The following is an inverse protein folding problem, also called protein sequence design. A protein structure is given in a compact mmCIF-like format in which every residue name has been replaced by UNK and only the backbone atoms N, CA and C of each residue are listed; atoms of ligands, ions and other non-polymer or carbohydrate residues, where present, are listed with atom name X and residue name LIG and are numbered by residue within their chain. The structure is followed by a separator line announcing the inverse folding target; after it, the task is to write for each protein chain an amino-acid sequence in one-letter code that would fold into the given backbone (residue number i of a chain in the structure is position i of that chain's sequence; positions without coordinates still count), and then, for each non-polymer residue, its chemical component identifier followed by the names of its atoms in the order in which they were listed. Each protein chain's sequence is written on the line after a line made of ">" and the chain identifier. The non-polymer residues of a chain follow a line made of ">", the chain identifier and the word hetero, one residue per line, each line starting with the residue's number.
data_IF_848352925586
#
_entry.id   IF_848352925586
#
_cell.length_a   1.000
_cell.length_b   1.000
_cell.length_c   1.000
_cell.angle_alpha   90.00
_cell.angle_beta   90.00
_cell.angle_gamma   90.00
#
_symmetry.space_group_name_H-M   'P 1'
#
loop_
_entity.id
_entity.type
_entity.pdbx_description
1 polymer ?
#
# COMPACT_ATOMS: atom_id res chain seq x y z
N UNK A 1 -59.66 6.94 -0.86
CA UNK A 1 -58.47 7.74 0.66
C UNK A 1 -57.64 6.50 1.32
N UNK A 2 -58.17 5.15 1.35
CA UNK A 2 -57.67 4.08 2.60
C UNK A 2 -56.54 3.84 1.29
N UNK A 3 -56.73 3.90 0.00
CA UNK A 3 -55.86 2.96 -0.48
C UNK A 3 -54.24 3.97 -1.05
N UNK A 4 -55.02 5.62 -1.24
CA UNK A 4 -54.05 6.37 -1.64
C UNK A 4 -52.67 6.23 0.04
N UNK A 5 -53.09 6.25 1.12
CA UNK A 5 -52.64 6.05 2.57
C UNK A 5 -51.65 4.84 2.88
N UNK A 6 -52.11 4.02 1.86
CA UNK A 6 -51.11 2.47 1.59
C UNK A 6 -50.13 2.73 1.19
N UNK A 7 -50.18 3.53 -0.33
CA UNK A 7 -48.73 4.05 -0.65
C UNK A 7 -48.16 4.78 -0.77
N UNK A 8 -48.81 6.10 -0.05
CA UNK A 8 -47.63 6.56 1.15
C UNK A 8 -46.98 5.71 2.20
N UNK A 9 -47.45 4.95 2.79
CA UNK A 9 -46.82 4.35 3.63
C UNK A 9 -45.48 3.34 2.94
N UNK A 10 -45.93 2.76 1.92
CA UNK A 10 -44.96 1.79 0.98
C UNK A 10 -43.86 2.30 0.58
N UNK A 11 -43.81 3.62 0.06
CA UNK A 11 -43.07 4.52 -0.95
C UNK A 11 -42.32 4.89 0.48
N UNK A 12 -42.84 5.38 1.80
CA UNK A 12 -42.22 5.96 2.90
C UNK A 12 -41.27 4.48 3.57
N UNK A 13 -41.69 3.56 3.67
CA UNK A 13 -40.87 2.10 3.49
C UNK A 13 -39.80 2.02 2.95
N UNK A 14 -40.02 2.11 1.84
CA UNK A 14 -38.70 1.75 0.59
C UNK A 14 -37.83 3.38 1.04
N UNK A 15 -38.05 4.08 1.41
CA UNK A 15 -37.25 5.23 1.22
C UNK A 15 -36.03 4.90 2.75
N UNK A 16 -36.88 4.26 3.44
CA UNK A 16 -36.33 3.75 4.63
C UNK A 16 -34.87 2.74 5.07
N UNK A 17 -35.45 2.29 3.82
CA UNK A 17 -34.00 1.34 3.61
C UNK A 17 -33.02 1.25 2.77
N UNK A 18 -33.64 2.95 1.92
CA UNK A 18 -31.76 2.95 1.43
C UNK A 18 -31.01 4.17 2.60
N UNK A 19 -31.42 3.80 3.78
CA UNK A 19 -29.90 3.94 4.73
C UNK A 19 -28.52 2.91 4.57
N UNK A 20 -28.16 3.91 2.89
CA UNK A 20 -26.68 3.36 2.76
C UNK A 20 -26.11 2.76 3.65
N UNK A 21 -25.44 1.42 4.00
CA UNK A 21 -23.84 0.89 4.73
C UNK A 21 -22.99 2.35 4.67
N UNK A 22 -23.02 3.04 5.15
CA UNK A 22 -21.84 3.64 5.54
C UNK A 22 -20.91 2.34 5.53
N UNK A 23 -19.93 1.94 4.64
CA UNK A 23 -19.03 1.86 4.55
C UNK A 23 -18.08 2.10 5.57
N UNK A 24 -17.49 1.75 6.51
CA UNK A 24 -16.87 2.45 7.77
C UNK A 24 -15.89 3.15 7.34
N UNK A 25 -15.28 3.90 7.55
CA UNK A 25 -14.12 4.78 6.88
C UNK A 25 -13.00 4.03 7.16
N UNK A 26 -12.31 3.27 5.79
CA UNK A 26 -11.62 2.79 6.39
C UNK A 26 -10.64 2.42 7.00
N UNK A 27 -10.07 3.76 7.69
CA UNK A 27 -9.37 3.57 9.02
C UNK A 27 -9.78 3.51 10.82
N UNK A 28 -10.62 3.02 10.52
CA UNK A 28 -11.35 2.77 12.06
C UNK A 28 -11.38 1.29 12.22
N UNK A 29 -11.15 0.67 11.20
CA UNK A 29 -10.99 -1.02 11.20
C UNK A 29 -8.98 -1.25 11.66
N UNK A 30 -7.98 -0.31 11.96
CA UNK A 30 -6.91 -0.52 11.81
C UNK A 30 -6.81 0.12 13.58
N UNK A 31 -7.28 -0.52 14.53
CA UNK A 31 -7.24 -0.13 16.27
C UNK A 31 -6.29 -0.96 17.25
N UNK A 32 -5.06 -2.11 16.23
CA UNK A 32 -4.25 -2.62 16.81
C UNK A 32 -2.96 -1.80 16.69
N UNK A 33 -2.52 -1.54 17.54
CA UNK A 33 -0.98 -0.93 17.36
C UNK A 33 0.22 -1.84 17.07
N UNK A 34 0.87 -1.57 16.11
CA UNK A 34 1.88 -2.64 15.54
C UNK A 34 3.03 -2.23 16.21
N UNK A 35 3.57 -0.97 16.10
CA UNK A 35 4.91 -0.40 15.38
C UNK A 35 4.64 0.91 16.51
N UNK A 36 5.09 1.55 17.64
CA UNK A 36 5.13 2.59 17.95
C UNK A 36 6.74 3.28 17.84
N UNK A 37 7.01 4.25 17.03
CA UNK A 37 8.33 4.70 17.14
C UNK A 37 8.57 5.67 18.15
N UNK A 38 10.14 5.30 18.44
CA UNK A 38 10.79 6.06 19.61
C UNK A 38 11.44 7.11 19.43
N UNK A 39 11.98 7.67 17.96
CA UNK A 39 12.94 8.37 17.46
C UNK A 39 12.13 9.20 16.26
N UNK A 40 11.25 8.61 15.18
CA UNK A 40 10.93 9.23 14.39
C UNK A 40 9.15 10.01 14.73
N UNK A 41 8.99 11.02 14.31
CA UNK A 41 7.34 11.43 14.47
C UNK A 41 7.24 11.46 12.94
N UNK A 42 6.02 11.59 12.55
CA UNK A 42 5.32 11.22 11.31
C UNK A 42 5.09 10.09 10.67
N UNK A 43 5.22 9.35 11.32
CA UNK A 43 4.62 7.87 10.76
C UNK A 43 3.95 7.09 12.24
N UNK A 44 2.50 5.99 11.57
CA UNK A 44 2.40 5.43 12.37
C UNK A 44 2.09 3.86 11.69
N UNK A 45 2.37 3.06 12.11
CA UNK A 45 1.42 1.53 12.17
C UNK A 45 0.61 0.91 12.73
N UNK A 46 -0.46 0.71 12.27
CA UNK A 46 -1.30 -0.13 13.37
C UNK A 46 -2.00 -1.10 12.21
N UNK A 47 -3.01 -1.95 12.52
CA UNK A 47 -3.49 -3.00 12.38
C UNK A 47 -5.03 -3.06 12.71
N UNK A 48 -5.08 -4.40 11.65
CA UNK A 48 -6.50 -4.91 12.43
C UNK A 48 -6.24 -5.64 13.50
N UNK A 49 -7.56 -5.82 14.45
CA UNK A 49 -7.83 -7.02 15.57
C UNK A 49 -7.61 -8.18 15.24
N UNK A 50 -7.33 -8.72 13.89
CA UNK A 50 -7.29 -10.12 13.79
C UNK A 50 -5.82 -10.35 12.63
N UNK A 51 -5.33 -9.23 12.82
CA UNK A 51 -4.28 -9.42 11.81
C UNK A 51 -3.91 -9.71 10.66
N UNK A 52 -5.44 -9.43 10.18
CA UNK A 52 -5.09 -9.50 8.43
C UNK A 52 -5.16 -8.54 7.57
N UNK A 53 -4.89 -7.31 8.08
CA UNK A 53 -4.00 -6.37 7.36
C UNK A 53 -3.39 -4.94 8.18
N UNK A 54 -2.63 -4.54 7.92
CA UNK A 54 -1.68 -3.57 8.08
C UNK A 54 -1.90 -2.14 7.60
N UNK A 55 -1.83 -0.86 8.66
CA UNK A 55 -2.66 0.52 8.14
C UNK A 55 -0.75 1.01 8.39
N UNK A 56 -0.51 1.70 7.03
CA UNK A 56 1.29 2.44 7.53
C UNK A 56 0.70 3.61 7.21
N UNK A 57 0.68 4.95 7.98
CA UNK A 57 0.11 6.28 7.46
C UNK A 57 1.40 7.08 8.04
N UNK A 58 1.89 7.90 6.78
CA UNK A 58 2.75 8.82 7.27
C UNK A 58 2.31 10.11 7.04
N UNK A 59 2.69 11.51 7.70
CA UNK A 59 2.28 12.78 7.92
C UNK A 59 3.43 13.68 7.57
N UNK A 60 3.52 14.57 6.55
CA UNK A 60 4.60 15.37 6.26
C UNK A 60 5.91 14.66 5.84
N UNK A 61 5.88 13.78 4.94
CA UNK A 61 7.01 12.93 4.39
C UNK A 61 7.80 13.56 3.47
N UNK A 62 7.89 14.68 3.82
CA UNK A 62 9.66 15.36 3.74
C UNK A 62 8.94 16.69 4.13
N UNK A 63 10.34 17.42 4.31
CA UNK A 63 10.52 18.82 4.94
C UNK A 63 10.13 19.68 3.99
N UNK A 64 8.82 20.79 4.48
CA UNK A 64 8.35 21.38 3.56
C UNK A 64 6.40 20.89 2.77
N UNK A 65 6.68 19.77 3.38
CA UNK A 65 5.38 19.00 2.04
C UNK A 65 4.06 19.50 3.02
N UNK A 66 3.98 20.08 3.77
CA UNK A 66 2.81 20.78 4.56
C UNK A 66 1.99 19.42 5.73
N UNK A 67 0.76 19.42 5.76
CA UNK A 67 -0.01 18.69 6.41
C UNK A 67 -0.14 17.23 5.48
N UNK A 68 0.22 17.06 4.27
CA UNK A 68 -0.02 16.05 4.00
C UNK A 68 0.05 14.78 4.35
N UNK A 69 -0.67 13.87 4.90
CA UNK A 69 -1.07 12.05 4.79
C UNK A 69 -1.21 11.30 3.51
N UNK A 70 -0.24 10.54 3.60
CA UNK A 70 -0.37 9.33 2.83
C UNK A 70 -0.62 7.58 3.30
N UNK A 71 -0.91 7.19 3.05
CA UNK A 71 -1.69 5.81 3.40
C UNK A 71 -1.36 4.79 2.89
N UNK A 72 -0.72 3.67 3.18
CA UNK A 72 -0.62 2.41 2.41
C UNK A 72 -1.21 1.24 3.48
N UNK A 73 -2.33 0.58 3.23
CA UNK A 73 -2.74 -0.41 3.65
C UNK A 73 -2.29 -2.16 2.90
N UNK A 74 -1.59 -2.78 3.58
CA UNK A 74 -1.29 -3.80 2.85
C UNK A 74 -1.72 -4.90 3.77
N UNK A 75 -2.20 -5.54 2.72
CA UNK A 75 -3.02 -7.01 3.67
C UNK A 75 -3.88 -7.28 2.59
N UNK A 76 -5.03 -8.34 3.04
CA UNK A 76 -6.17 -8.93 2.66
C UNK A 76 -7.17 -8.34 2.53
N UNK A 77 -7.81 -7.10 2.72
CA UNK A 77 -8.65 -6.39 2.92
C UNK A 77 -9.67 -5.86 1.72
N UNK A 78 -11.04 -6.23 1.86
CA UNK A 78 -11.79 -5.74 0.89
C UNK A 78 -12.23 -3.99 1.68
N UNK A 79 -11.13 -3.17 2.05
CA UNK A 79 -11.48 -1.77 1.83
C UNK A 79 -11.82 -1.12 0.91
N UNK A 80 -13.01 -0.51 1.10
CA UNK A 80 -13.65 0.83 0.36
C UNK A 80 -12.26 1.38 -0.63
N UNK A 81 -12.52 1.45 -1.79
CA UNK A 81 -10.93 1.89 -2.15
C UNK A 81 -11.34 3.99 -2.00
N UNK A 82 -10.60 4.09 -0.98
CA UNK A 82 -10.21 5.47 -0.51
C UNK A 82 -9.52 6.12 -1.71
N UNK A 83 -9.77 6.86 -2.44
CA UNK A 83 -8.93 7.91 -3.75
C UNK A 83 -7.54 8.05 -3.00
N UNK A 84 -7.42 8.43 -1.80
CA UNK A 84 -6.00 9.28 -1.00
C UNK A 84 -5.60 7.73 -0.09
N UNK A 85 -6.10 6.33 -0.79
CA UNK A 85 -5.54 5.55 0.01
C UNK A 85 -4.46 4.64 -0.94
N UNK A 86 -3.45 3.96 -0.73
CA UNK A 86 -2.75 3.09 -1.76
C UNK A 86 -2.98 1.30 -0.77
N UNK A 87 -3.41 0.43 -1.73
CA UNK A 87 -3.64 -1.14 -0.95
C UNK A 87 -2.20 -2.12 -1.83
N UNK A 88 -1.85 -2.57 -1.13
CA UNK A 88 -1.46 -4.10 -2.08
C UNK A 88 -2.35 -5.24 -0.72
N UNK A 89 -2.96 -5.93 -1.76
CA UNK A 89 -3.66 -6.94 -1.16
C UNK A 89 -2.96 -8.41 -0.93
N UNK A 90 -2.05 -8.05 -0.85
CA UNK A 90 -0.43 -9.68 -0.44
C UNK A 90 0.41 -9.00 0.13
N UNK A 91 0.99 -10.00 0.79
CA UNK A 91 2.91 -9.46 1.17
C UNK A 91 3.83 -9.44 -0.45
N UNK A 92 4.01 -8.07 -0.44
CA UNK A 92 4.65 -7.74 -1.31
C UNK A 92 6.08 -8.69 -1.90
N UNK A 93 5.75 -9.43 -3.35
CA UNK A 93 6.74 -10.19 -3.73
C UNK A 93 7.45 -10.35 -4.64
N UNK A 94 7.51 -9.10 -5.35
CA UNK A 94 8.10 -8.77 -6.43
C UNK A 94 8.26 -7.10 -6.51
N UNK A 95 9.51 -7.13 -6.27
CA UNK A 95 10.29 -5.93 -5.76
C UNK A 95 10.72 -5.17 -6.61
N UNK A 96 10.67 -4.26 -7.21
CA UNK A 96 12.03 -3.05 -8.29
C UNK A 96 11.91 -2.14 -7.21
N UNK A 97 13.70 -2.35 -7.00
CA UNK A 97 14.37 -1.20 -6.14
C UNK A 97 15.03 -0.38 -7.45
N UNK A 98 14.59 1.22 -7.12
CA UNK A 98 14.63 2.29 -8.00
C UNK A 98 16.27 2.95 -7.30
N UNK A 99 16.45 2.31 -6.42
CA UNK A 99 17.91 3.19 -5.51
C UNK A 99 18.81 1.83 -4.86
N UNK A 100 20.18 1.73 -4.91
CA UNK A 100 21.08 1.10 -4.05
C UNK A 100 20.62 0.84 -2.61
N UNK A 101 20.08 1.91 -2.16
CA UNK A 101 19.70 2.15 -0.94
C UNK A 101 18.20 1.02 -0.11
N UNK A 102 17.46 0.64 -1.36
CA UNK A 102 16.46 -0.10 -1.30
C UNK A 102 16.45 -1.01 -1.03
N UNK A 103 18.00 -1.64 -1.86
CA UNK A 103 18.52 -2.93 -1.76
C UNK A 103 19.06 -3.21 -0.69
N UNK A 104 19.69 -2.69 0.20
CA UNK A 104 20.20 -2.57 1.01
C UNK A 104 19.47 -2.53 2.50
N UNK A 105 18.26 -2.18 2.12
CA UNK A 105 17.16 -2.22 3.25
C UNK A 105 17.03 -3.54 3.11
N UNK A 106 16.01 -4.03 2.29
CA UNK A 106 15.65 -5.51 1.90
C UNK A 106 16.49 -6.49 2.26
N UNK A 107 17.73 -6.39 1.77
CA UNK A 107 19.00 -6.99 2.31
C UNK A 107 19.28 -7.40 3.86
N UNK A 108 18.85 -5.97 4.63
CA UNK A 108 19.20 -6.18 6.29
C UNK A 108 17.69 -6.77 6.46
N UNK A 109 17.00 -6.90 6.02
CA UNK A 109 15.58 -7.47 6.85
C UNK A 109 15.48 -8.87 6.13
N UNK A 110 16.49 -9.80 5.24
CA UNK A 110 16.50 -11.06 4.55
C UNK A 110 15.44 -11.14 3.26
N UNK A 111 15.02 -10.02 2.98
CA UNK A 111 14.08 -10.00 1.64
C UNK A 111 14.76 -9.87 0.15
N UNK A 112 15.74 -10.10 0.09
CA UNK A 112 16.71 -9.45 -1.08
C UNK A 112 16.11 -10.59 -2.44
N UNK A 113 15.40 -11.96 -1.72
CA UNK A 113 15.18 -12.59 -2.71
C UNK A 113 13.59 -12.39 -3.34
N UNK A 114 13.36 -11.23 -3.05
CA UNK A 114 11.90 -10.48 -3.40
C UNK A 114 12.17 -9.63 -4.58
N UNK A 115 13.68 -9.24 -4.63
CA UNK A 115 13.94 -8.23 -5.85
C UNK A 115 13.65 -8.77 -6.80
N UNK A 116 13.01 -8.42 -8.08
CA UNK A 116 12.72 -8.60 -9.80
C UNK A 116 13.52 -8.04 -10.54
N UNK A 117 14.43 -6.54 -9.88
CA UNK A 117 14.93 -5.41 -10.54
C UNK A 117 15.19 -4.60 -10.23
N UNK A 118 15.77 -3.78 -10.35
CA UNK A 118 16.58 -3.01 -9.83
C UNK A 118 17.44 -1.76 -10.60
N UNK A 119 17.41 -0.66 -10.19
CA UNK A 119 17.91 0.41 -11.02
C UNK A 119 19.64 0.78 -10.87
N UNK A 120 20.42 0.66 -12.06
CA UNK A 120 21.68 0.23 -12.14
C UNK A 120 22.29 -0.82 -11.46
N UNK A 121 21.65 -1.78 -12.51
CA UNK A 121 22.47 -3.23 -11.99
C UNK A 121 24.08 -3.45 -11.24
N UNK A 122 25.10 -2.10 -11.69
CA UNK A 122 26.42 -2.54 -11.89
C UNK A 122 26.80 -1.64 -10.64
N UNK A 123 26.05 -1.09 -10.36
CA UNK A 123 26.08 0.07 -8.70
C UNK A 123 25.10 -0.63 -7.60
N UNK A 124 25.16 -2.17 -7.95
CA UNK A 124 24.47 -2.64 -6.71
C UNK A 124 25.39 -3.88 -5.79
N UNK A 125 26.05 -3.63 -5.00
CA UNK A 125 26.66 -4.23 -3.78
C UNK A 125 25.91 -5.76 -3.20
N UNK A 126 24.87 -5.81 -2.47
CA UNK A 126 24.01 -6.92 -2.60
C UNK A 126 24.69 -8.42 -2.55
N UNK A 127 25.25 -9.36 -1.89
CA UNK A 127 25.49 -10.22 -1.93
C UNK A 127 24.29 -11.36 -3.09
N UNK A 128 23.25 -11.48 -2.71
CA UNK A 128 21.98 -11.91 -3.40
C UNK A 128 22.11 -11.23 -4.16
N UNK A 129 21.78 -10.02 -4.73
CA UNK A 129 21.41 -9.58 -6.22
C UNK A 129 22.39 -9.94 -6.64
N UNK A 130 24.03 -9.97 -6.58
CA UNK A 130 25.23 -10.57 -7.30
C UNK A 130 25.08 -12.20 -7.76
N UNK A 131 24.56 -12.38 -6.69
CA UNK A 131 24.86 -13.95 -7.12
C UNK A 131 23.64 -14.39 -8.22
N UNK A 132 22.71 -13.30 -8.66
CA UNK A 132 21.33 -13.70 -9.28
C UNK A 132 21.30 -12.87 -10.33
N UNK A 133 22.22 -12.40 -10.75
CA UNK A 133 22.38 -10.96 -11.47
C UNK A 133 21.58 -11.80 -13.24
N UNK A 134 21.32 -12.51 -13.47
CA UNK A 134 21.32 -13.31 -14.35
C UNK A 134 19.48 -13.59 -14.36
N UNK A 135 18.85 -13.39 -12.83
CA UNK A 135 17.58 -13.01 -13.11
C UNK A 135 16.77 -12.29 -12.36
N UNK A 136 17.69 -11.03 -12.03
CA UNK A 136 17.09 -9.66 -11.94
C UNK A 136 17.48 -8.95 -12.86
N UNK A 137 16.41 -8.10 -13.35
CA UNK A 137 16.46 -7.26 -14.11
C UNK A 137 17.09 -5.92 -13.61
N UNK A 138 18.05 -5.29 -14.87
CA UNK A 138 18.52 -4.00 -14.52
C UNK A 138 17.05 -3.17 -15.49
N UNK A 139 16.68 -2.33 -14.57
CA UNK A 139 15.72 -1.56 -15.36
C UNK A 139 16.32 -0.10 -15.54
N UNK A 140 17.61 -0.17 -15.40
CA UNK A 140 18.08 1.45 -16.32
C UNK A 140 18.31 2.26 -15.71
N UNK A 141 18.57 3.53 -15.14
CA UNK A 141 18.58 5.15 -14.30
C UNK A 141 18.49 5.66 -14.94
N UNK A 142 17.96 7.10 -13.83
CA UNK A 142 17.98 8.09 -14.69
C UNK A 142 19.04 8.53 -15.23
N UNK A 143 18.96 9.07 -16.35
CA UNK A 143 17.57 9.55 -17.46
C UNK A 143 16.63 8.74 -17.78
N UNK A 144 17.91 7.64 -18.63
CA UNK A 144 17.38 6.44 -19.04
C UNK A 144 16.78 5.24 -18.61
N UNK A 145 15.45 5.31 -17.67
CA UNK A 145 14.46 3.92 -16.95
C UNK A 145 14.05 3.70 -17.79
N UNK A 146 13.87 2.14 -17.93
CA UNK A 146 12.81 1.77 -19.32
C UNK A 146 11.88 0.77 -17.76
N UNK A 147 10.75 2.06 -18.33
CA UNK A 147 9.23 1.87 -17.66
C UNK A 147 8.97 0.38 -17.99
N UNK A 148 8.86 0.30 -19.15
CA UNK A 148 8.10 -0.75 -20.60
C UNK A 148 8.81 -2.30 -19.52
N UNK A 149 10.13 -2.25 -18.92
CA UNK A 149 10.70 -3.40 -18.71
C UNK A 149 10.07 -3.32 -17.04
N UNK A 150 10.01 -2.10 -16.72
CA UNK A 150 8.89 -2.19 -14.87
C UNK A 150 7.83 -2.79 -15.03
N UNK A 151 6.44 -2.82 -16.14
CA UNK A 151 5.30 -2.97 -16.41
C UNK A 151 5.57 -4.49 -16.76
N UNK A 152 6.81 -4.90 -17.39
CA UNK A 152 6.72 -6.72 -17.47
C UNK A 152 7.30 -7.40 -16.73
N UNK A 153 7.95 -6.66 -15.93
CA UNK A 153 8.34 -7.31 -14.33
C UNK A 153 6.94 -7.43 -14.20
N UNK A 154 6.39 -7.05 -13.98
CA UNK A 154 4.51 -7.03 -12.92
C UNK A 154 4.86 -6.78 -11.68
N UNK A 155 5.53 -6.01 -11.21
CA UNK A 155 6.08 -5.82 -9.43
C UNK A 155 4.75 -5.43 -8.95
N UNK A 156 5.09 -5.85 -7.77
CA UNK A 156 3.72 -5.42 -6.29
C UNK A 156 4.56 -4.56 -6.06
N UNK A 157 5.37 -3.94 -5.74
CA UNK A 157 6.07 -2.65 -5.36
C UNK A 157 7.50 -2.30 -6.31
N UNK A 158 6.79 -1.03 -6.52
CA UNK A 158 8.31 0.07 -6.85
C UNK A 158 9.03 0.88 -6.31
#
# INVERSE_FOLDING_TARGET
>A
MRHTAYIVLTIAALIASACGRRTATSTEAFTRQIYTPHYAAGFAITGTPDGDAVLIETSSPWQGSGPERRRLVIGNTNLAADPDMQSIQKPARRIVCMSSTHVAMLGAIGCSDRIVGVSGLDFISDPYVNAHRDAIADVGYEPDVDYERIVALAPDIV
#
